data_IF_913330775190
#
_entry.id   IF_913330775190
#
_cell.length_a   1.000
_cell.length_b   1.000
_cell.length_c   1.000
_cell.angle_alpha   90.00
_cell.angle_beta   90.00
_cell.angle_gamma   90.00
#
_symmetry.space_group_name_H-M   'P 1'
#
loop_
_entity.id
_entity.type
_entity.pdbx_description
1 polymer ?
#
# COMPACT_ATOMS: atom_id res chain seq x y z
N UNK A 1 -0.90 18.68 7.28
CA UNK A 1 -1.09 17.06 8.23
C UNK A 1 -0.03 16.89 8.69
N UNK A 2 1.05 16.51 9.74
CA UNK A 2 1.99 15.63 9.67
C UNK A 2 1.71 14.10 9.98
N UNK A 3 2.25 13.37 8.91
CA UNK A 3 1.95 11.82 8.74
C UNK A 3 3.25 11.16 9.11
N UNK A 4 3.64 10.15 9.99
CA UNK A 4 5.14 9.73 10.39
C UNK A 4 4.95 8.20 9.77
N UNK A 5 3.45 7.50 9.29
CA UNK A 5 3.37 6.49 9.63
C UNK A 5 2.31 6.07 8.33
N UNK A 6 2.94 4.82 7.52
CA UNK A 6 1.86 4.20 6.59
C UNK A 6 1.70 2.92 6.73
N UNK A 7 0.36 2.17 7.15
CA UNK A 7 0.01 1.07 7.50
C UNK A 7 -1.16 0.83 6.25
N UNK A 8 -0.60 -0.56 5.20
CA UNK A 8 -1.94 -1.04 4.49
C UNK A 8 -2.58 -2.32 5.25
N UNK A 9 -3.62 -2.07 4.90
CA UNK A 9 -4.64 -3.21 5.65
C UNK A 9 -4.98 -4.27 4.72
N UNK A 10 -4.40 -5.22 5.60
CA UNK A 10 -5.19 -6.85 4.42
C UNK A 10 -6.60 -7.14 5.38
N UNK A 11 -7.68 -7.04 4.61
CA UNK A 11 -8.89 -7.67 5.05
C UNK A 11 -9.18 -9.16 4.77
N UNK A 12 -9.03 -9.87 5.25
CA UNK A 12 -9.44 -11.30 4.98
C UNK A 12 -10.15 -12.24 5.96
N UNK A 13 -10.76 -13.28 5.31
CA UNK A 13 -11.87 -14.25 5.92
C UNK A 13 -10.62 -15.43 7.49
N UNK A 14 -9.04 -15.19 6.66
CA UNK A 14 -8.72 -16.49 7.63
C UNK A 14 -7.31 -15.51 7.82
N UNK A 15 -7.01 -14.68 8.81
CA UNK A 15 -5.81 -14.13 9.92
C UNK A 15 -4.65 -14.56 9.63
N UNK A 16 -4.86 -15.45 10.56
CA UNK A 16 -3.80 -16.52 10.45
C UNK A 16 -2.75 -17.47 9.25
N UNK A 17 -3.68 -17.83 8.49
CA UNK A 17 -3.35 -18.59 7.21
C UNK A 17 -2.82 -17.16 6.16
N UNK A 18 -3.19 -15.71 6.12
CA UNK A 18 -3.08 -14.87 5.42
C UNK A 18 -1.30 -14.33 5.91
N UNK A 19 -1.52 -14.11 6.93
CA UNK A 19 -0.57 -13.96 7.61
C UNK A 19 0.85 -15.02 8.17
N UNK A 20 0.43 -16.25 8.17
CA UNK A 20 1.93 -17.24 7.72
C UNK A 20 1.85 -17.41 6.24
N UNK A 21 1.28 -16.87 5.15
CA UNK A 21 1.48 -16.51 3.67
C UNK A 21 2.98 -15.62 3.70
N UNK A 22 2.74 -14.35 4.17
CA UNK A 22 3.10 -13.23 4.24
C UNK A 22 4.47 -13.87 4.95
N UNK A 23 4.41 -14.28 6.12
CA UNK A 23 6.01 -14.99 7.19
C UNK A 23 6.78 -16.00 6.58
N UNK A 24 5.91 -16.64 5.50
CA UNK A 24 6.35 -18.20 5.34
C UNK A 24 6.89 -18.08 3.75
N UNK A 25 5.68 -17.94 3.08
CA UNK A 25 6.27 -18.05 1.85
C UNK A 25 6.99 -16.69 0.82
N UNK A 26 6.58 -15.47 1.13
CA UNK A 26 7.06 -14.13 1.08
C UNK A 26 8.30 -13.98 2.20
N UNK A 27 8.57 -14.38 3.09
CA UNK A 27 9.87 -13.95 4.10
C UNK A 27 9.44 -12.84 4.38
N UNK A 28 8.63 -12.11 4.46
CA UNK A 28 8.51 -10.68 4.82
C UNK A 28 8.77 -10.49 6.25
N UNK A 29 9.52 -9.10 6.83
CA UNK A 29 9.91 -9.19 8.57
C UNK A 29 9.02 -8.88 8.86
N UNK A 30 8.68 -10.07 9.60
CA UNK A 30 7.43 -10.26 11.17
C UNK A 30 7.81 -8.94 11.95
N UNK A 31 6.69 -8.15 12.52
CA UNK A 31 6.83 -7.24 13.50
C UNK A 31 5.91 -7.40 15.11
N UNK A 32 4.93 -7.94 14.20
CA UNK A 32 3.81 -8.32 15.40
C UNK A 32 3.08 -10.06 15.02
N UNK A 33 2.31 -10.59 15.31
CA UNK A 33 1.56 -11.58 14.90
C UNK A 33 0.69 -11.74 13.71
N UNK A 34 0.20 -10.58 13.28
CA UNK A 34 -0.27 -10.55 11.96
C UNK A 34 0.36 -9.07 11.28
N UNK A 35 1.49 -8.39 11.92
CA UNK A 35 1.75 -7.26 11.45
C UNK A 35 2.99 -7.36 10.61
N UNK A 36 3.45 -6.73 9.59
CA UNK A 36 5.07 -6.81 8.72
C UNK A 36 5.28 -5.38 8.65
N UNK A 37 6.86 -5.45 8.74
CA UNK A 37 7.61 -3.72 8.97
C UNK A 37 8.49 -3.68 7.39
N UNK A 38 7.80 -3.11 6.62
CA UNK A 38 8.11 -2.78 4.80
C UNK A 38 8.35 -1.49 4.47
N UNK A 39 9.82 -1.41 4.42
CA UNK A 39 10.47 -0.03 4.63
C UNK A 39 10.28 0.97 5.91
N UNK A 40 11.12 2.15 5.69
CA UNK A 40 11.09 3.16 7.11
C UNK A 40 10.16 3.32 7.78
N UNK A 41 8.70 3.90 7.01
CA UNK A 41 7.34 3.91 8.22
C UNK A 41 6.62 3.48 7.33
N UNK A 42 6.82 2.49 6.77
CA UNK A 42 6.09 1.35 5.67
C UNK A 42 5.06 0.45 6.13
N UNK A 43 3.94 0.00 6.77
CA UNK A 43 3.29 -1.67 8.19
C UNK A 43 2.28 -2.15 6.83
N UNK A 44 1.97 -3.47 6.92
CA UNK A 44 1.05 -3.76 6.61
C UNK A 44 0.54 -5.19 7.96
N UNK A 45 -0.56 -4.64 7.89
CA UNK A 45 -1.89 -5.52 8.86
C UNK A 45 -2.70 -6.63 7.98
N UNK A 46 -2.37 -7.93 8.49
CA UNK A 46 -3.35 -8.88 8.33
C UNK A 46 -5.00 -8.83 9.60
N UNK A 47 -5.73 -8.35 8.94
CA UNK A 47 -7.19 -8.03 9.53
C UNK A 47 -8.23 -8.72 9.50
N UNK A 48 -8.80 -9.44 10.57
CA UNK A 48 -10.02 -9.99 10.13
C UNK A 48 -11.26 -9.27 9.52
N UNK A 49 -11.72 -9.88 8.09
CA UNK A 49 -12.42 -8.70 7.45
C UNK A 49 -13.86 -8.15 8.13
N UNK A 50 -14.49 -7.65 8.22
CA UNK A 50 -15.41 -6.68 9.06
C UNK A 50 -15.93 -5.60 8.08
N UNK A 51 -17.09 -4.98 8.42
CA UNK A 51 -17.84 -3.80 7.76
C UNK A 51 -17.07 -2.51 7.88
N UNK A 52 -16.21 -2.64 9.09
CA UNK A 52 -15.52 -0.93 9.42
C UNK A 52 -13.85 -1.45 8.62
N UNK A 53 -13.25 -2.27 7.88
CA UNK A 53 -12.64 -2.95 6.76
C UNK A 53 -13.43 -2.93 6.04
N UNK A 54 -12.93 -2.19 4.71
CA UNK A 54 -13.02 -2.28 2.86
C UNK A 54 -13.04 -3.42 2.59
N UNK A 55 -13.59 -4.71 2.10
CA UNK A 55 -13.87 -5.71 1.50
C UNK A 55 -13.32 -5.93 0.31
N UNK A 56 -11.83 -5.64 0.03
CA UNK A 56 -11.03 -5.20 -1.67
C UNK A 56 -9.76 -5.95 -1.12
N UNK A 57 -9.41 -6.46 -2.09
CA UNK A 57 -7.84 -7.06 -2.21
C UNK A 57 -7.16 -5.52 -2.40
N UNK A 58 -6.41 -5.17 -1.14
CA UNK A 58 -5.11 -4.36 -1.08
C UNK A 58 -4.49 -4.68 -2.30
N UNK A 59 -3.66 -3.82 -2.92
CA UNK A 59 -2.39 -3.51 -3.44
C UNK A 59 -1.02 -3.11 -2.84
N UNK A 60 -0.12 -3.77 -2.72
CA UNK A 60 0.86 -3.47 -2.47
C UNK A 60 2.37 -3.45 -3.38
N UNK A 61 3.27 -2.53 -3.34
CA UNK A 61 4.61 -2.80 -4.17
C UNK A 61 5.45 -2.42 -2.95
N UNK A 62 6.25 -3.49 -2.68
CA UNK A 62 7.63 -2.93 -2.08
C UNK A 62 8.52 -4.00 -2.67
N UNK A 63 9.98 -3.09 -2.51
CA UNK A 63 10.99 -2.93 -2.80
C UNK A 63 11.79 -4.16 -2.32
N UNK A 64 12.47 -4.85 -3.16
CA UNK A 64 13.55 -5.86 -3.35
C UNK A 64 14.47 -5.51 -3.02
N UNK A 65 16.19 -6.20 -2.37
CA UNK A 65 17.17 -5.57 -2.78
C UNK A 65 17.58 -6.10 -3.98
N UNK A 66 17.32 -7.60 -3.88
CA UNK A 66 17.44 -8.02 -5.50
C UNK A 66 16.10 -8.70 -6.08
N UNK A 67 15.64 -8.10 -6.78
CA UNK A 67 14.40 -8.95 -7.15
C UNK A 67 14.32 -10.64 -7.68
N UNK A 68 15.70 -10.77 -8.55
CA UNK A 68 15.62 -12.31 -8.84
C UNK A 68 15.79 -12.85 -8.20
N UNK A 69 17.07 -12.63 -6.70
CA UNK A 69 16.91 -13.56 -5.94
C UNK A 69 15.74 -13.41 -5.04
N UNK A 70 15.31 -13.02 -4.69
CA UNK A 70 13.44 -13.04 -4.14
C UNK A 70 12.71 -13.76 -5.26
N UNK A 71 12.55 -14.16 -6.27
CA UNK A 71 11.80 -14.67 -6.91
C UNK A 71 12.54 -16.25 -7.57
N UNK A 72 13.76 -16.16 -6.87
CA UNK A 72 14.28 -17.66 -6.74
C UNK A 72 13.64 -18.25 -5.53
N UNK A 73 14.13 -17.40 -4.28
CA UNK A 73 13.49 -17.82 -3.28
C UNK A 73 12.54 -18.30 -2.80
N UNK A 74 11.37 -17.17 -3.36
CA UNK A 74 9.76 -17.57 -3.33
C UNK A 74 9.45 -18.71 -4.30
N UNK A 75 9.97 -18.49 -5.00
CA UNK A 75 9.15 -19.54 -6.13
C UNK A 75 9.50 -20.97 -5.64
N UNK A 76 10.73 -21.19 -5.03
CA UNK A 76 11.05 -22.60 -4.97
C UNK A 76 9.32 -23.00 -3.52
N UNK A 77 9.11 -21.86 -2.62
CA UNK A 77 8.03 -22.20 -1.42
C UNK A 77 6.61 -23.09 -2.22
N UNK A 78 6.27 -24.32 -1.85
CA UNK A 78 4.97 -24.50 -1.78
C UNK A 78 4.03 -23.60 -1.46
N UNK A 79 3.01 -23.17 -2.35
CA UNK A 79 1.93 -22.50 -2.15
C UNK A 79 1.96 -21.12 -2.76
N UNK A 80 2.90 -20.48 -3.21
CA UNK A 80 3.25 -19.17 -3.88
C UNK A 80 1.97 -19.33 -5.00
N UNK A 81 1.54 -18.54 -5.30
CA UNK A 81 0.25 -17.98 -6.06
C UNK A 81 0.66 -16.72 -6.82
N UNK A 82 1.58 -16.98 -8.03
CA UNK A 82 2.24 -16.36 -8.68
C UNK A 82 1.20 -15.95 -9.79
N UNK A 83 0.30 -13.88 -10.03
CA UNK A 83 -0.14 -13.78 -10.74
C UNK A 83 0.63 -12.47 -12.38
N UNK A 84 1.50 -12.81 -11.72
CA UNK A 84 2.27 -12.43 -13.13
C UNK A 84 4.20 -12.63 -13.18
N UNK A 85 4.72 -13.05 -13.70
CA UNK A 85 5.80 -13.47 -13.93
C UNK A 85 6.78 -13.17 -14.00
N UNK A 86 8.43 -13.24 -13.19
CA UNK A 86 9.37 -12.21 -13.23
C UNK A 86 9.41 -11.54 -14.66
N UNK A 87 9.45 -10.33 -14.50
CA UNK A 87 9.33 -9.53 -16.29
C UNK A 87 9.96 -8.30 -15.70
N UNK A 88 10.63 -7.53 -16.78
CA UNK A 88 11.10 -6.57 -17.09
C UNK A 88 9.90 -5.62 -17.65
N UNK A 89 9.73 -4.35 -16.87
CA UNK A 89 8.46 -3.47 -17.19
C UNK A 89 9.41 -2.08 -18.31
N UNK A 90 7.94 -1.85 -18.72
CA UNK A 90 8.51 -0.49 -19.91
C UNK A 90 9.19 0.68 -19.09
N UNK A 91 8.53 1.01 -17.54
CA UNK A 91 8.79 2.13 -16.83
C UNK A 91 10.00 1.62 -15.76
N UNK A 92 10.88 0.72 -16.66
CA UNK A 92 12.33 0.67 -16.17
C UNK A 92 12.52 0.01 -14.76
N UNK A 93 11.56 -0.91 -14.31
CA UNK A 93 11.97 -2.09 -13.17
C UNK A 93 11.31 -3.24 -13.80
N UNK A 94 12.19 -4.02 -12.62
CA UNK A 94 12.10 -5.76 -12.72
C UNK A 94 10.83 -6.24 -11.92
N UNK A 95 9.64 -6.65 -12.05
CA UNK A 95 9.34 -6.97 -10.79
C UNK A 95 8.05 -8.67 -11.33
N UNK A 96 7.59 -9.26 -10.00
CA UNK A 96 6.90 -10.13 -10.59
C UNK A 96 5.19 -9.73 -8.97
N UNK A 97 4.35 -10.35 -9.57
CA UNK A 97 2.90 -10.20 -8.97
C UNK A 97 2.84 -11.52 -8.29
N UNK A 98 2.31 -11.58 -6.87
CA UNK A 98 1.60 -12.54 -6.36
C UNK A 98 0.40 -12.41 -5.83
N UNK A 99 -0.33 -12.88 -5.04
CA UNK A 99 -1.89 -13.27 -4.80
C UNK A 99 -1.84 -14.09 -3.27
N UNK A 100 -2.07 -13.39 -2.23
CA UNK A 100 -2.29 -14.02 -1.23
C UNK A 100 -3.40 -15.00 -1.13
N UNK A 101 -3.98 -15.19 -0.01
CA UNK A 101 -5.10 -16.54 0.00
C UNK A 101 -6.40 -15.84 -0.25
N UNK A 102 -6.63 -14.93 0.74
CA UNK A 102 -7.51 -13.42 0.35
C UNK A 102 -7.73 -12.76 -1.11
N UNK A 103 -6.70 -13.28 -2.21
CA UNK A 103 -6.67 -12.45 -3.28
C UNK A 103 -6.04 -11.15 -3.39
N UNK A 104 -5.73 -10.65 -2.00
CA UNK A 104 -4.50 -9.80 -1.85
C UNK A 104 -3.52 -9.23 -2.89
N UNK A 105 -3.00 -8.63 -3.42
CA UNK A 105 -1.46 -8.59 -4.48
C UNK A 105 -0.65 -7.78 -3.85
N UNK A 106 0.50 -8.51 -3.96
CA UNK A 106 1.80 -8.11 -3.73
C UNK A 106 2.95 -7.77 -5.22
N UNK A 107 3.16 -6.70 -5.44
CA UNK A 107 4.03 -6.80 -6.53
C UNK A 107 5.50 -6.31 -6.10
N UNK A 108 6.28 -7.17 -5.66
CA UNK A 108 8.01 -7.05 -5.60
C UNK A 108 8.54 -6.83 -6.34
N UNK A 109 9.32 -5.68 -6.32
CA UNK A 109 9.52 -4.92 -7.51
C UNK A 109 11.09 -4.10 -7.18
N UNK A 110 12.61 -4.21 -8.23
CA UNK A 110 13.31 -3.56 -8.09
C UNK A 110 13.49 -2.17 -9.36
N UNK A 111 13.85 -1.04 -9.02
CA UNK A 111 14.22 -0.64 -10.09
C UNK A 111 15.61 -0.84 -11.10
N UNK A 112 15.73 -0.72 -12.36
CA UNK A 112 16.80 -1.14 -12.93
C UNK A 112 18.17 -0.43 -12.79
N UNK A 113 17.86 0.68 -12.04
CA UNK A 113 18.94 1.08 -11.61
C UNK A 113 20.00 0.76 -10.11
N UNK A 114 18.91 0.49 -9.72
CA UNK A 114 19.41 -0.58 -7.97
C UNK A 114 19.88 -1.97 -8.46
N UNK A 115 19.36 -2.13 -9.84
CA UNK A 115 20.10 -4.00 -10.12
C UNK A 115 21.08 -3.85 -10.02
N UNK A 116 22.41 -3.06 -10.36
CA UNK A 116 23.80 -3.40 -10.36
C UNK A 116 24.16 -2.86 -9.14
N UNK A 117 23.76 -2.13 -7.89
CA UNK A 117 23.92 -1.74 -7.02
C UNK A 117 24.95 -2.85 -5.65
N UNK A 118 26.11 -2.80 -6.02
CA UNK A 118 26.64 -3.82 -5.02
C UNK A 118 26.34 -3.71 -3.25
N UNK A 119 25.47 -3.11 -3.02
CA UNK A 119 25.32 -2.41 -1.29
C UNK A 119 24.25 -3.43 -1.56
N UNK A 120 23.43 -3.18 -2.28
CA UNK A 120 21.94 -4.73 -2.60
C UNK A 120 22.00 -5.57 -2.96
N UNK A 121 23.40 -5.81 -3.75
CA UNK A 121 23.45 -7.21 -3.86
C UNK A 121 24.06 -8.22 -3.02
N UNK A 122 24.87 -7.31 -2.47
CA UNK A 122 25.43 -7.62 -0.98
C UNK A 122 24.65 -7.69 0.54
N UNK A 123 23.32 -7.37 0.65
CA UNK A 123 22.50 -7.79 1.72
C UNK A 123 22.39 -8.73 1.73
N UNK A 124 21.89 -9.73 2.78
CA UNK A 124 21.15 -10.65 3.45
C UNK A 124 19.48 -10.52 3.75
N UNK A 125 19.30 -8.87 3.46
CA UNK A 125 17.99 -8.43 3.71
C UNK A 125 17.58 -9.23 2.06
N UNK A 126 16.05 -10.18 2.42
CA UNK A 126 15.81 -10.08 0.85
C UNK A 126 14.71 -8.90 0.12
N UNK A 127 14.27 -7.73 1.39
CA UNK A 127 13.78 -6.68 0.88
C UNK A 127 14.34 -5.59 1.41
N UNK A 128 14.44 -4.02 0.59
CA UNK A 128 14.61 -3.03 0.82
C UNK A 128 13.65 -2.40 1.86
N UNK A 129 14.36 -2.10 2.95
CA UNK A 129 14.18 -0.88 4.10
C UNK A 129 13.24 0.51 3.24
N UNK A 130 13.74 0.64 2.16
CA UNK A 130 13.55 2.02 1.59
C UNK A 130 12.23 2.76 1.46
N UNK A 131 11.44 1.53 0.19
CA UNK A 131 10.10 2.44 -0.37
C UNK A 131 8.97 1.08 0.22
N UNK A 132 7.82 1.78 0.08
CA UNK A 132 6.51 0.74 0.29
C UNK A 132 5.40 1.81 -0.20
N UNK A 133 4.81 1.33 -0.89
CA UNK A 133 3.77 1.92 -1.95
C UNK A 133 2.43 0.72 -1.39
N UNK A 134 1.41 2.10 -0.85
CA UNK A 134 0.21 1.53 -0.70
C UNK A 134 -0.47 1.93 -1.87
N UNK A 135 -1.28 0.70 -3.05
CA UNK A 135 -2.12 0.94 -4.16
C UNK A 135 -3.75 0.92 -4.17
N UNK A 136 -3.77 1.96 -4.36
CA UNK A 136 -5.62 2.48 -4.44
C UNK A 136 -6.21 2.93 -5.96
N UNK A 137 -7.01 1.41 -6.35
CA UNK A 137 -7.33 1.93 -7.76
C UNK A 137 -8.76 2.79 -7.63
N UNK A 138 -8.92 3.49 -8.49
CA UNK A 138 -9.67 4.84 -8.45
C UNK A 138 -10.53 5.01 -9.99
N UNK A 139 -11.14 5.33 -9.79
CA UNK A 139 -12.03 5.53 -11.57
C UNK A 139 -11.91 6.84 -11.74
N UNK A 140 -12.37 8.18 -10.63
CA UNK A 140 -12.40 9.12 -10.80
C UNK A 140 -11.17 10.00 -10.46
N UNK A 141 -10.11 9.83 -10.92
CA UNK A 141 -8.88 9.97 -10.86
C UNK A 141 -8.83 11.46 -10.10
N UNK A 142 -9.26 12.64 -10.59
CA UNK A 142 -9.29 13.83 -10.58
C UNK A 142 -10.16 14.29 -9.13
N UNK A 143 -11.03 13.71 -8.37
CA UNK A 143 -11.82 13.63 -7.45
C UNK A 143 -10.95 13.06 -6.16
N UNK A 144 -10.15 12.31 -6.79
CA UNK A 144 -9.21 11.01 -6.04
C UNK A 144 -8.26 11.88 -5.55
N UNK A 145 -7.42 12.88 -6.25
CA UNK A 145 -6.47 13.79 -6.78
C UNK A 145 -6.66 14.79 -5.30
N UNK A 146 -7.95 15.50 -5.47
CA UNK A 146 -8.27 17.04 -4.94
C UNK A 146 -8.09 16.02 -3.09
N UNK A 147 -9.33 14.81 -3.21
CA UNK A 147 -9.58 14.36 -1.59
C UNK A 147 -8.14 14.19 -1.34
N UNK A 148 -7.11 13.85 -1.69
CA UNK A 148 -5.71 13.10 -1.41
C UNK A 148 -4.69 15.06 -1.09
N UNK A 149 -4.66 15.54 -2.20
CA UNK A 149 -3.81 16.64 -1.86
C UNK A 149 -4.57 17.84 -0.88
N UNK A 150 -6.00 18.23 -1.67
CA UNK A 150 -6.67 19.67 -0.85
C UNK A 150 -7.18 19.21 0.92
N UNK A 151 -7.70 18.00 0.66
CA UNK A 151 -8.57 17.29 1.79
C UNK A 151 -7.26 17.08 2.99
N UNK A 152 -6.59 15.94 2.64
CA UNK A 152 -5.67 15.44 3.60
C UNK A 152 -4.39 15.95 3.47
N UNK A 153 -3.96 17.20 2.57
CA UNK A 153 -2.93 17.64 2.46
C UNK A 153 -1.29 16.69 2.15
N UNK A 154 -1.84 15.74 1.55
CA UNK A 154 -0.59 15.33 0.94
C UNK A 154 0.45 15.54 -0.03
N UNK A 155 1.11 15.63 -0.08
CA UNK A 155 2.65 16.37 -1.31
C UNK A 155 2.33 15.31 -2.51
N UNK A 156 1.85 15.48 -3.37
CA UNK A 156 1.67 14.99 -5.13
C UNK A 156 3.50 15.12 -5.18
N UNK A 157 4.20 14.01 -5.12
CA UNK A 157 5.74 13.73 -5.88
C UNK A 157 5.55 13.27 -7.22
N UNK A 158 4.57 12.92 -7.80
CA UNK A 158 4.77 12.05 -8.84
C UNK A 158 3.81 11.59 -9.63
N UNK A 159 3.08 11.82 -11.16
CA UNK A 159 2.36 11.39 -11.61
C UNK A 159 2.46 10.88 -13.05
N UNK A 160 1.55 9.94 -13.48
CA UNK A 160 2.21 9.52 -15.18
C UNK A 160 0.94 9.44 -15.09
N UNK A 161 0.89 9.66 -17.04
CA UNK A 161 -0.23 8.94 -17.96
C UNK A 161 0.38 8.55 -19.14
N UNK A 162 -0.45 7.09 -19.21
CA UNK A 162 0.52 5.84 -19.75
C UNK A 162 -0.97 5.67 -20.99
N UNK A 163 0.39 5.52 -22.53
CA UNK A 163 -0.46 5.36 -23.91
C UNK A 163 -1.71 4.27 -23.91
N UNK A 164 -1.25 3.40 -22.91
CA UNK A 164 -2.14 2.03 -22.73
C UNK A 164 -3.28 2.31 -21.64
N UNK A 165 -3.00 3.83 -21.00
CA UNK A 165 -4.59 4.27 -20.50
C UNK A 165 -4.61 4.07 -19.00
N UNK A 166 -3.41 3.60 -18.51
CA UNK A 166 -2.83 3.84 -16.77
C UNK A 166 -2.87 5.30 -16.58
N UNK A 167 -3.03 5.54 -15.64
CA UNK A 167 -3.09 7.12 -14.90
C UNK A 167 -3.04 6.51 -13.63
N UNK A 168 -2.61 7.91 -12.89
CA UNK A 168 -2.19 7.86 -11.71
C UNK A 168 -1.41 8.87 -10.74
N UNK A 169 -1.33 8.80 -9.59
CA UNK A 169 -0.81 10.21 -8.87
C UNK A 169 -0.29 9.19 -7.54
N UNK A 170 1.21 9.91 -7.48
CA UNK A 170 1.76 9.56 -6.19
C UNK A 170 2.15 10.38 -5.29
N UNK A 171 1.63 10.19 -3.97
CA UNK A 171 2.05 11.17 -2.60
C UNK A 171 2.37 10.51 -1.50
N UNK A 172 3.24 11.55 -1.40
CA UNK A 172 4.58 11.21 -0.41
C UNK A 172 3.52 11.20 1.22
N UNK A 173 3.38 10.41 2.27
CA UNK A 173 2.75 10.97 3.31
C UNK A 173 3.65 11.75 3.90
N UNK A 174 5.23 11.73 4.10
CA UNK A 174 5.79 13.02 4.88
C UNK A 174 6.68 13.53 4.12
N UNK A 175 7.58 14.34 3.86
CA UNK A 175 8.80 14.31 2.77
C UNK A 175 10.20 13.64 3.76
N UNK A 176 10.42 12.77 2.59
CA UNK A 176 11.40 11.91 2.85
C UNK A 176 11.23 10.55 3.53
N UNK A 177 10.12 10.35 3.94
CA UNK A 177 9.22 9.00 4.42
C UNK A 177 9.46 7.91 3.33
N UNK A 178 9.94 7.71 1.82
CA UNK A 178 9.86 6.91 0.95
C UNK A 178 8.41 6.14 1.16
N UNK A 179 7.49 6.74 1.64
CA UNK A 179 5.88 5.97 1.88
C UNK A 179 5.19 6.64 1.33
N UNK A 180 4.27 6.03 0.19
CA UNK A 180 3.76 6.45 -0.34
C UNK A 180 2.17 6.00 -0.79
N UNK A 181 1.14 6.59 -0.80
CA UNK A 181 -0.10 6.63 -1.53
C UNK A 181 0.09 6.45 -3.20
N UNK A 182 -0.46 5.01 -3.83
CA UNK A 182 -0.42 5.72 -5.42
C UNK A 182 -2.48 5.50 -5.51
N UNK A 183 -2.91 6.40 -6.31
CA UNK A 183 -3.65 6.46 -6.73
C UNK A 183 -4.03 5.87 -8.18
N UNK A 184 -4.39 4.76 -8.82
CA UNK A 184 -4.39 4.18 -10.09
C UNK A 184 -5.97 3.80 -10.86
N UNK A 185 -5.72 4.64 -11.69
CA UNK A 185 -7.00 4.11 -13.02
C UNK A 185 -6.49 3.29 -14.02
N UNK A 186 -7.02 2.19 -14.10
CA UNK A 186 -6.62 0.74 -15.08
C UNK A 186 -7.73 0.80 -15.84
N UNK A 187 -7.82 0.67 -17.13
CA UNK A 187 -9.02 0.30 -18.35
C UNK A 187 -8.81 -1.40 -18.56
N UNK A 188 -9.61 -2.34 -18.42
CA UNK A 188 -10.29 -2.58 -18.10
C UNK A 188 -10.44 -2.42 -16.40
N UNK A 189 -11.22 -1.96 -15.33
CA UNK A 189 -11.18 -2.10 -13.73
C UNK A 189 -11.66 -3.37 -13.64
N UNK A 190 -11.36 -4.69 -13.91
CA UNK A 190 -11.58 -6.32 -13.68
C UNK A 190 -11.97 -6.31 -12.40
N UNK A 191 -11.35 -5.39 -11.27
CA UNK A 191 -11.03 -5.95 -10.05
C UNK A 191 -11.30 -4.29 -8.90
N UNK A 192 -12.21 -4.03 -9.21
CA UNK A 192 -12.95 -3.13 -8.40
C UNK A 192 -13.15 -3.50 -6.63
N UNK A 193 -11.99 -3.15 -5.99
CA UNK A 193 -12.11 -3.54 -4.66
C UNK A 193 -11.51 -2.52 -3.38
N UNK A 194 -12.27 -1.93 -2.70
CA UNK A 194 -11.95 -0.91 -2.48
C UNK A 194 -10.97 -1.02 -0.85
N UNK A 195 -9.90 -0.33 -1.37
CA UNK A 195 -8.58 -0.53 -0.14
C UNK A 195 -8.71 0.22 1.25
N UNK A 196 -7.86 -0.04 2.30
CA UNK A 196 -7.91 0.49 3.71
C UNK A 196 -6.29 0.91 3.77
N UNK A 197 -6.33 2.24 4.14
CA UNK A 197 -4.83 2.57 4.78
C UNK A 197 -5.37 3.01 6.05
N UNK A 198 -4.36 3.12 6.81
CA UNK A 198 -4.42 4.08 8.22
C UNK A 198 -3.04 4.87 7.80
N UNK A 199 -3.24 6.20 8.32
CA UNK A 199 -2.17 7.26 8.76
C UNK A 199 -1.85 7.62 10.11
N UNK A 200 -1.28 8.10 10.72
CA UNK A 200 -1.21 8.16 12.07
C UNK A 200 -1.07 9.89 12.01
N UNK A 201 -1.45 10.26 12.37
CA UNK A 201 -1.42 11.59 13.34
C UNK A 201 -1.64 12.03 15.04
N UNK A 202 -0.23 12.64 15.07
CA UNK A 202 -0.25 13.35 16.53
C UNK A 202 -1.50 14.42 16.81
N UNK A 203 -2.40 14.54 16.19
CA UNK A 203 -3.39 15.41 16.61
C UNK A 203 -4.33 15.24 15.67
N UNK A 204 -5.29 13.86 15.71
CA UNK A 204 -6.03 13.18 15.41
C UNK A 204 -7.51 14.05 15.40
N UNK A 205 -7.92 14.46 16.71
CA UNK A 205 -8.67 15.21 16.92
C UNK A 205 -8.97 16.31 15.96
N UNK A 206 -8.51 17.57 16.15
CA UNK A 206 -8.31 18.94 15.32
C UNK A 206 -8.41 18.46 13.82
N UNK A 207 -7.67 17.38 13.76
CA UNK A 207 -7.76 17.06 11.92
C UNK A 207 -9.61 15.91 11.86
N UNK A 208 -9.72 15.16 13.07
CA UNK A 208 -11.29 15.61 12.64
C UNK A 208 -12.10 16.47 12.61
N UNK A 209 -12.15 17.34 13.00
CA UNK A 209 -12.83 18.60 13.42
C UNK A 209 -12.88 19.25 12.37
N UNK A 210 -11.60 19.79 11.65
CA UNK A 210 -11.03 20.51 10.30
C UNK A 210 -11.88 19.37 8.86
N UNK A 211 -11.64 17.88 9.13
CA UNK A 211 -12.00 17.24 7.83
C UNK A 211 -13.75 17.24 7.90
N UNK A 212 -14.35 16.75 8.84
CA UNK A 212 -16.10 17.04 9.65
C UNK A 212 -16.03 18.50 9.12
N UNK A 213 -15.99 19.51 9.25
CA UNK A 213 -16.02 20.97 8.52
C UNK A 213 -16.17 20.90 7.66
N UNK A 214 -15.42 20.68 6.59
CA UNK A 214 -14.90 20.74 5.32
C UNK A 214 -15.43 19.85 4.63
N UNK A 215 -15.85 18.75 4.76
CA UNK A 215 -16.37 17.73 4.12
C UNK A 215 -16.79 16.51 4.93
N UNK A 216 -18.04 16.69 5.46
CA UNK A 216 -18.61 15.80 6.35
C UNK A 216 -19.38 14.79 5.86
N UNK A 217 -19.56 14.78 4.83
CA UNK A 217 -20.09 13.11 3.73
C UNK A 217 -18.59 12.14 3.52
N UNK A 218 -17.74 12.89 3.68
CA UNK A 218 -16.64 11.80 3.78
C UNK A 218 -16.61 11.18 4.95
N UNK A 219 -16.89 11.66 6.34
CA UNK A 219 -16.99 10.97 7.30
C UNK A 219 -17.46 9.92 7.46
N UNK A 220 -17.08 8.38 7.55
CA UNK A 220 -17.82 7.22 7.57
C UNK A 220 -17.84 7.37 8.71
N UNK A 221 -16.79 7.21 9.63
CA UNK A 221 -16.94 6.55 11.00
C UNK A 221 -16.67 8.05 11.94
N UNK A 222 -17.14 8.30 12.56
CA UNK A 222 -16.90 9.68 13.78
C UNK A 222 -15.55 9.30 14.54
N UNK A 223 -14.95 10.28 15.27
CA UNK A 223 -14.06 10.35 15.91
C UNK A 223 -14.25 9.70 17.43
N UNK A 224 -13.52 8.36 17.60
CA UNK A 224 -13.97 8.03 18.75
C UNK A 224 -13.34 8.16 20.10
N UNK A 225 -12.06 8.92 19.97
CA UNK A 225 -11.26 9.34 20.99
C UNK A 225 -9.90 8.98 20.82
N UNK A 226 -9.59 7.77 19.54
CA UNK A 226 -8.36 7.62 19.57
C UNK A 226 -8.25 7.35 17.81
N UNK A 227 -9.28 6.82 17.02
CA UNK A 227 -9.19 7.36 15.43
C UNK A 227 -10.52 8.01 14.67
N UNK A 228 -10.68 8.45 13.66
CA UNK A 228 -11.75 8.21 12.85
C UNK A 228 -11.28 7.96 11.09
N UNK A 229 -13.18 7.20 10.68
CA UNK A 229 -12.28 7.24 8.96
C UNK A 229 -12.93 7.87 7.97
N UNK A 230 -12.47 8.40 7.23
CA UNK A 230 -12.95 9.16 5.81
C UNK A 230 -12.99 7.88 4.54
N UNK A 231 -13.57 8.17 3.77
CA UNK A 231 -14.00 7.49 2.58
C UNK A 231 -13.18 8.45 0.80
N UNK A 232 -12.63 8.33 0.57
CA UNK A 232 -12.25 8.44 -0.63
C UNK A 232 -13.35 8.61 -2.06
N UNK A 233 -13.18 9.70 -2.49
CA UNK A 233 -15.17 9.61 -3.65
C UNK A 233 -14.95 8.05 -4.69
N UNK A 234 -14.12 7.23 -4.61
CA UNK A 234 -14.44 6.13 -5.07
C UNK A 234 -14.48 4.80 -3.63
N UNK A 235 -14.44 5.25 -2.86
CA UNK A 235 -15.01 4.56 -1.04
C UNK A 235 -13.77 3.59 -0.95
N UNK A 236 -12.06 3.92 -1.07
CA UNK A 236 -11.32 3.40 -0.53
C UNK A 236 -11.27 4.06 0.88
N UNK A 237 -10.91 3.27 1.90
CA UNK A 237 -11.31 3.53 3.35
C UNK A 237 -9.72 4.58 4.03
N UNK A 238 -9.91 5.62 4.42
CA UNK A 238 -8.45 6.04 4.63
C UNK A 238 -8.51 6.19 6.26
N UNK A 239 -8.02 5.70 7.42
CA UNK A 239 -8.43 5.25 8.75
C UNK A 239 -7.28 5.95 9.33
N UNK A 240 -7.62 7.27 9.88
CA UNK A 240 -6.70 8.57 10.47
C UNK A 240 -6.35 8.42 12.48
N UNK A 241 -5.39 7.60 12.80
CA UNK A 241 -5.32 6.77 14.66
C UNK A 241 -4.21 8.06 14.88
N UNK A 242 -4.35 8.09 16.44
CA UNK A 242 -3.65 8.76 16.92
C UNK A 242 -1.92 8.21 17.12
N UNK A 243 -0.99 9.26 16.66
CA UNK A 243 0.57 8.54 16.91
C UNK A 243 1.06 8.84 17.80
#
# INVERSE_FOLDING_TARGET
>A
MYLDYLKGILPCKNPEETAAYYEKILLFPKEGARSFALGRAGHMEVVQSSPAYAVGPTAFWVEANHVDHVYETVHAQHGLQLLVDLRDTYYGSREFQVTDPAGNITCIINYRTDLTDPARLASAALYAKEEFRVVLYVKNLNACYRFYTELLGLKDVYHWEENRGDRGFKYEITPGSKCFIETLFREPLSVQKQGTIVLRNSNVKSEYDRIASLAPDAVVFAFDGFHFTIQDPDGNYVIIEKG
#
